data_IF_237389851127
#
_entry.id   IF_237389851127
#
_cell.length_a   1.000
_cell.length_b   1.000
_cell.length_c   1.000
_cell.angle_alpha   90.00
_cell.angle_beta   90.00
_cell.angle_gamma   90.00
#
_symmetry.space_group_name_H-M   'P 1'
#
loop_
_entity.id
_entity.type
_entity.pdbx_description
1 polymer ?
#
# COMPACT_ATOMS: atom_id res chain seq x y z
N UNK A 1 8.21 12.18 -17.10
CA UNK A 1 7.67 13.47 -17.77
C UNK A 1 6.10 13.50 -17.50
N UNK A 2 5.30 13.30 -17.97
CA UNK A 2 3.67 13.22 -17.85
C UNK A 2 3.69 13.93 -16.47
N UNK A 3 3.80 13.25 -15.50
CA UNK A 3 3.34 13.43 -14.26
C UNK A 3 3.67 14.80 -13.43
N UNK A 4 5.23 15.46 -14.09
CA UNK A 4 5.51 16.48 -14.07
C UNK A 4 4.49 17.58 -14.76
N UNK A 5 4.58 17.61 -15.78
CA UNK A 5 3.34 18.09 -16.34
C UNK A 5 2.19 18.70 -15.95
N UNK A 6 1.08 17.39 -14.78
CA UNK A 6 0.49 17.62 -14.68
C UNK A 6 0.16 18.15 -13.56
N UNK A 7 1.45 18.23 -12.20
CA UNK A 7 1.83 19.14 -11.08
C UNK A 7 2.10 20.34 -11.60
N UNK A 8 2.77 20.91 -12.75
CA UNK A 8 2.53 22.10 -13.18
C UNK A 8 1.40 22.76 -13.31
N UNK A 9 0.14 22.40 -14.03
CA UNK A 9 -1.25 22.53 -13.94
C UNK A 9 -1.91 22.57 -12.59
N UNK A 10 -1.34 21.67 -11.63
CA UNK A 10 -1.95 21.54 -9.88
C UNK A 10 -1.21 22.40 -9.20
N UNK A 11 -0.15 23.20 -9.13
CA UNK A 11 0.29 23.64 -8.26
C UNK A 11 0.48 25.31 -8.80
N UNK A 12 0.02 26.05 -7.90
CA UNK A 12 0.24 27.79 -7.68
C UNK A 12 2.00 27.77 -7.19
N UNK A 13 2.65 27.53 -8.00
CA UNK A 13 4.12 28.40 -8.04
C UNK A 13 4.28 29.41 -7.76
N UNK A 14 3.35 30.57 -7.96
CA UNK A 14 3.56 32.17 -7.93
C UNK A 14 2.83 32.35 -6.02
N UNK A 15 2.40 31.67 -5.77
CA UNK A 15 1.55 31.62 -4.54
C UNK A 15 2.81 32.23 -3.45
N UNK A 16 2.66 33.54 -2.41
CA UNK A 16 3.84 33.66 -1.28
C UNK A 16 3.77 32.49 -0.47
N UNK A 17 5.13 33.03 -0.25
CA UNK A 17 5.80 31.46 0.77
C UNK A 17 5.73 29.90 -0.16
N UNK A 18 5.76 30.27 -1.45
CA UNK A 18 5.51 28.57 -2.19
C UNK A 18 7.22 27.90 -1.99
N UNK A 19 7.40 26.52 -1.55
CA UNK A 19 8.59 26.19 -1.54
C UNK A 19 7.86 24.35 -2.28
N UNK A 20 9.03 23.85 -3.43
CA UNK A 20 9.08 22.67 -3.47
C UNK A 20 8.78 21.80 -2.80
N UNK A 21 8.96 21.86 -1.83
CA UNK A 21 9.00 20.71 -0.97
C UNK A 21 7.48 20.89 0.23
N UNK A 22 6.92 21.96 0.09
CA UNK A 22 5.80 22.45 0.30
C UNK A 22 4.58 22.95 -0.73
N UNK A 23 5.07 21.90 -2.00
CA UNK A 23 3.83 22.60 -3.08
C UNK A 23 2.23 21.92 -2.79
N UNK A 24 2.33 20.87 -2.09
CA UNK A 24 0.99 20.15 -1.74
C UNK A 24 0.17 21.22 -1.01
N UNK A 25 0.61 21.97 -0.20
CA UNK A 25 0.13 23.52 0.36
C UNK A 25 -0.52 24.57 -0.73
N UNK A 26 -0.20 24.54 -1.72
CA UNK A 26 -0.65 25.49 -2.86
C UNK A 26 -1.37 25.09 -3.97
N UNK A 27 -2.99 24.33 -3.77
CA UNK A 27 -3.61 24.42 -5.13
C UNK A 27 -3.72 24.79 -6.35
N UNK A 28 -3.48 24.76 -7.36
CA UNK A 28 -3.88 26.34 -7.89
C UNK A 28 -5.28 26.27 -8.17
N UNK A 29 -6.02 27.21 -9.10
CA UNK A 29 -7.14 27.19 -9.40
C UNK A 29 -7.88 26.36 -10.17
N UNK A 30 -7.40 25.73 -11.15
CA UNK A 30 -7.67 24.30 -11.48
C UNK A 30 -7.64 23.02 -10.58
N UNK A 31 -6.97 22.87 -9.64
CA UNK A 31 -7.21 21.59 -8.49
C UNK A 31 -7.77 22.23 -8.01
N UNK A 32 -8.27 23.54 -7.23
CA UNK A 32 -9.53 23.83 -6.59
C UNK A 32 -10.63 23.40 -7.46
N UNK A 33 -11.29 23.57 -8.48
CA UNK A 33 -11.99 23.23 -9.02
C UNK A 33 -12.10 22.03 -9.23
N UNK A 34 -11.43 20.57 -9.26
CA UNK A 34 -11.32 19.73 -9.33
C UNK A 34 -11.10 19.02 -7.49
N UNK A 35 -10.95 19.50 -6.57
CA UNK A 35 -11.41 19.24 -5.66
C UNK A 35 -12.60 19.53 -5.21
N UNK A 36 -14.02 20.33 -6.12
CA UNK A 36 -15.18 20.69 -5.87
C UNK A 36 -16.05 19.84 -6.85
N UNK A 37 -15.15 19.01 -7.63
CA UNK A 37 -15.97 18.02 -8.49
C UNK A 37 -15.77 16.68 -8.06
N UNK A 38 -14.42 16.01 -7.27
CA UNK A 38 -14.77 14.95 -7.26
C UNK A 38 -14.77 14.46 -5.96
N UNK A 39 -15.96 13.75 -5.56
CA UNK A 39 -17.08 13.67 -4.42
C UNK A 39 -16.01 12.80 -3.40
N UNK A 40 -15.00 11.53 -4.66
CA UNK A 40 -14.09 10.31 -3.61
C UNK A 40 -12.67 10.54 -4.66
N UNK A 41 -11.92 10.10 -4.56
CA UNK A 41 -10.51 9.50 -5.00
C UNK A 41 -10.29 8.24 -4.24
N UNK A 42 -10.33 7.39 -5.33
CA UNK A 42 -9.89 5.90 -4.93
C UNK A 42 -8.43 5.85 -5.60
N UNK A 43 -7.92 4.59 -5.01
CA UNK A 43 -6.36 4.64 -5.10
C UNK A 43 -5.98 3.38 -4.84
N UNK A 44 -5.60 2.30 -5.96
CA UNK A 44 -5.63 0.68 -5.31
C UNK A 44 -4.01 0.95 -5.40
N UNK A 45 -3.37 -0.53 -4.90
CA UNK A 45 -1.71 -0.89 -4.95
C UNK A 45 -1.17 0.24 -4.13
N UNK A 46 -1.98 0.85 -3.31
CA UNK A 46 -1.04 2.27 -2.78
C UNK A 46 0.10 2.37 -2.42
N UNK A 47 0.70 0.99 -1.86
CA UNK A 47 2.20 -0.02 -1.72
C UNK A 47 2.71 1.09 -2.98
N UNK A 48 2.41 1.08 -4.26
CA UNK A 48 3.34 1.52 -5.40
C UNK A 48 3.87 2.77 -6.11
N UNK A 49 2.53 3.38 -4.90
CA UNK A 49 2.87 5.08 -5.35
C UNK A 49 4.12 5.32 -5.06
N UNK A 50 4.47 7.03 -5.67
CA UNK A 50 5.83 7.80 -5.61
C UNK A 50 5.04 9.05 -5.17
N UNK A 51 6.30 9.81 -4.97
CA UNK A 51 5.54 11.31 -4.37
C UNK A 51 5.30 12.10 -5.26
N UNK A 52 5.73 11.62 -6.41
CA UNK A 52 4.40 12.87 -7.92
C UNK A 52 2.75 12.65 -7.53
N UNK A 53 2.67 11.32 -7.65
CA UNK A 53 1.43 10.58 -7.42
C UNK A 53 0.46 11.35 -6.21
N UNK A 54 1.32 10.84 -5.12
CA UNK A 54 1.07 11.40 -3.84
C UNK A 54 0.83 12.88 -3.59
N UNK A 55 1.34 13.78 -4.00
CA UNK A 55 1.73 14.83 -4.61
C UNK A 55 -0.04 15.37 -5.49
N UNK A 56 0.04 14.80 -6.04
CA UNK A 56 -1.08 14.61 -7.39
C UNK A 56 -2.22 14.07 -6.22
N UNK A 57 -2.48 13.12 -5.82
CA UNK A 57 -3.75 12.86 -5.03
C UNK A 57 -4.00 13.68 -3.95
N UNK A 58 -2.79 14.46 -3.22
CA UNK A 58 -3.18 15.94 -1.85
C UNK A 58 -3.46 16.46 -2.63
N UNK A 59 -3.43 17.54 -3.96
CA UNK A 59 -3.47 18.56 -4.74
C UNK A 59 -5.42 18.72 -5.13
N UNK A 60 -5.24 16.95 -5.72
CA UNK A 60 -7.15 16.93 -6.02
C UNK A 60 -8.04 16.25 -4.77
N UNK A 61 -7.84 16.57 -3.32
CA UNK A 61 -7.99 16.24 -2.64
C UNK A 61 -8.86 17.09 -1.86
N UNK A 62 -9.95 16.98 -1.03
CA UNK A 62 -10.48 18.25 -0.32
C UNK A 62 -10.10 17.94 1.02
N UNK A 63 -9.10 16.88 1.64
CA UNK A 63 -8.50 16.52 2.72
C UNK A 63 -9.31 15.56 3.35
N UNK A 64 -10.39 15.15 2.88
CA UNK A 64 -11.48 14.39 3.36
C UNK A 64 -11.94 12.98 2.21
N UNK A 65 -11.75 13.15 1.33
CA UNK A 65 -12.21 12.32 0.10
C UNK A 65 -11.66 11.61 -0.10
N UNK A 66 -10.25 10.75 0.48
CA UNK A 66 -9.55 9.23 -0.05
C UNK A 66 -9.88 8.50 0.32
N UNK A 67 -9.87 7.00 -0.31
CA UNK A 67 -9.63 6.04 0.06
C UNK A 67 -8.55 5.32 -0.79
N UNK A 68 -7.95 4.66 0.23
CA UNK A 68 -6.51 3.73 -0.23
C UNK A 68 -6.42 2.45 -0.04
N UNK A 69 -6.09 1.46 -0.86
CA UNK A 69 -6.13 0.19 -0.96
C UNK A 69 -4.75 -0.28 -0.88
N UNK A 70 -4.08 -1.02 -0.44
CA UNK A 70 -2.76 -1.51 -0.72
C UNK A 70 -2.61 -2.96 0.35
N UNK A 71 -1.40 -3.06 0.19
CA UNK A 71 -0.44 -4.29 1.15
C UNK A 71 1.06 -3.58 1.00
N UNK A 72 0.70 -3.37 2.06
CA UNK A 72 2.61 -2.97 2.88
C UNK A 72 3.84 -4.33 2.26
N UNK A 73 3.34 -5.18 2.73
CA UNK A 73 3.77 -6.79 1.97
C UNK A 73 4.29 -6.96 1.18
N UNK A 74 3.19 -6.17 -0.39
CA UNK A 74 3.36 -6.41 -1.77
C UNK A 74 4.29 -5.52 -2.25
N UNK A 75 4.89 -4.65 -1.39
CA UNK A 75 5.33 -3.11 -2.26
C UNK A 75 6.96 -3.93 -2.73
N UNK A 76 6.66 -4.59 -4.08
CA UNK A 76 8.51 -4.61 -4.78
C UNK A 76 9.12 -3.76 -5.77
N UNK A 77 8.48 -2.95 -6.03
CA UNK A 77 8.24 -1.73 -7.13
C UNK A 77 9.41 -0.99 -6.54
N UNK A 78 9.97 -0.92 -5.92
CA UNK A 78 10.88 0.06 -5.28
C UNK A 78 12.03 0.59 -6.35
N UNK A 79 12.30 -0.18 -7.30
CA UNK A 79 13.02 -0.19 -8.65
C UNK A 79 12.38 1.06 -9.69
N UNK A 80 10.68 1.23 -9.67
CA UNK A 80 10.84 1.71 -10.39
C UNK A 80 9.90 3.43 -9.67
N UNK A 81 11.00 3.24 -8.94
CA UNK A 81 10.51 4.56 -8.18
C UNK A 81 9.33 4.64 -7.19
N UNK A 82 8.24 3.72 -6.87
CA UNK A 82 7.49 3.36 -5.89
C UNK A 82 8.23 3.84 -4.18
N UNK A 83 7.43 4.53 -3.54
CA UNK A 83 8.29 4.91 -1.94
C UNK A 83 7.25 3.99 -1.12
N UNK A 84 7.40 3.53 -0.59
CA UNK A 84 6.95 2.27 0.27
C UNK A 84 6.66 3.15 1.82
N UNK A 85 7.69 4.22 2.32
CA UNK A 85 7.71 4.98 3.02
C UNK A 85 5.95 5.62 3.24
N UNK A 86 5.93 6.25 2.17
CA UNK A 86 4.19 6.65 1.88
C UNK A 86 3.39 6.11 2.56
N UNK A 87 2.86 4.81 2.50
CA UNK A 87 1.94 3.74 2.67
C UNK A 87 2.55 3.75 4.49
N UNK A 88 3.35 2.85 4.68
CA UNK A 88 3.91 3.02 6.04
C UNK A 88 3.36 3.83 6.77
N UNK A 89 4.13 5.40 6.24
CA UNK A 89 3.71 5.80 7.30
C UNK A 89 2.39 6.40 7.36
N UNK A 90 1.25 6.14 6.71
CA UNK A 90 0.06 6.05 6.96
C UNK A 90 -0.53 4.96 7.57
N UNK A 91 -0.03 3.91 7.74
CA UNK A 91 -0.33 2.38 8.25
C UNK A 91 0.09 2.40 9.89
N UNK A 92 0.90 3.61 10.00
CA UNK A 92 1.39 3.70 11.18
C UNK A 92 0.73 4.50 12.33
N UNK A 93 -0.10 5.79 11.33
CA UNK A 93 -0.46 7.21 12.21
C UNK A 93 -1.99 6.72 12.00
N UNK A 94 -2.03 6.26 11.06
CA UNK A 94 -4.04 6.34 10.98
C UNK A 94 -4.43 5.31 11.94
N UNK A 95 -6.19 5.79 12.76
CA UNK A 95 -6.30 5.04 13.46
C UNK A 95 -7.05 4.30 13.28
N UNK A 96 -7.43 2.94 14.17
CA UNK A 96 -8.29 2.21 13.74
C UNK A 96 -9.43 2.35 14.40
N UNK A 97 -9.57 3.86 14.95
CA UNK A 97 -11.11 3.45 15.89
C UNK A 97 -11.76 4.10 14.64
N UNK A 98 -13.49 3.94 14.50
CA UNK A 98 -14.45 3.99 13.76
C UNK A 98 -14.68 5.77 13.66
N UNK A 99 -14.30 6.03 15.06
CA UNK A 99 -14.51 7.95 14.36
C UNK A 99 -12.93 8.25 14.76
N UNK A 100 -12.19 8.05 14.09
CA UNK A 100 -11.14 9.25 13.88
C UNK A 100 -11.19 9.58 12.46
N UNK A 101 -10.88 10.78 12.26
CA UNK A 101 -10.78 11.59 10.74
C UNK A 101 -9.68 10.65 10.10
N UNK A 102 -8.41 10.25 10.40
CA UNK A 102 -7.83 9.31 9.58
C UNK A 102 -7.80 7.84 9.71
N UNK A 103 -8.53 7.41 9.16
CA UNK A 103 -9.03 5.86 9.53
C UNK A 103 -8.36 4.66 8.79
N UNK A 104 -7.55 3.95 9.30
CA UNK A 104 -7.51 2.54 9.24
C UNK A 104 -8.27 1.40 9.04
N UNK A 105 -8.33 0.62 8.15
CA UNK A 105 -9.08 -0.87 8.36
C UNK A 105 -8.36 -1.89 7.50
N UNK A 106 -7.73 -2.39 8.55
CA UNK A 106 -7.15 -3.89 8.45
C UNK A 106 -8.11 -5.16 7.54
N UNK A 107 -7.83 -5.32 6.44
CA UNK A 107 -8.18 -6.45 5.83
C UNK A 107 -7.39 -7.83 5.75
N UNK A 108 -7.07 -8.65 6.97
CA UNK A 108 -6.57 -10.33 7.03
C UNK A 108 -7.15 -11.14 6.72
N UNK A 109 -8.33 -11.36 6.57
CA UNK A 109 -9.26 -12.29 6.08
C UNK A 109 -8.78 -12.86 4.52
N UNK A 110 -8.36 -14.00 3.93
CA UNK A 110 -7.60 -14.18 2.78
C UNK A 110 -8.92 -15.13 1.92
N UNK A 111 -10.10 -14.82 1.09
CA UNK A 111 -11.38 -16.08 0.66
C UNK A 111 -10.45 -16.60 -0.70
N UNK A 112 -9.15 -15.77 -0.97
CA UNK A 112 -8.64 -16.75 -2.16
C UNK A 112 -7.82 -17.96 -1.87
N UNK A 113 -7.01 -18.19 -0.71
CA UNK A 113 -6.48 -19.30 -0.54
C UNK A 113 -6.82 -20.32 0.53
N UNK A 114 -6.08 -21.35 0.60
CA UNK A 114 -6.50 -22.78 1.31
C UNK A 114 -5.55 -22.24 2.47
N UNK A 115 -6.28 -22.98 3.91
CA UNK A 115 -6.25 -22.73 5.10
C UNK A 115 -4.12 -23.15 5.37
N UNK A 116 -4.01 -24.34 4.81
CA UNK A 116 -2.50 -24.53 5.00
C UNK A 116 -1.63 -23.86 4.04
N UNK A 117 -2.01 -23.67 2.96
CA UNK A 117 -1.67 -22.34 1.77
C UNK A 117 -0.68 -21.21 3.15
N UNK A 118 -1.80 -20.45 3.40
CA UNK A 118 -2.05 -19.06 4.13
C UNK A 118 -1.39 -19.56 5.89
N UNK A 119 -1.00 -21.11 6.53
CA UNK A 119 -0.26 -21.16 7.50
C UNK A 119 1.24 -21.47 7.38
N UNK A 120 1.69 -21.79 6.22
CA UNK A 120 2.74 -22.00 5.39
C UNK A 120 3.78 -20.89 4.84
N UNK A 121 2.85 -19.58 4.47
CA UNK A 121 3.14 -18.10 4.16
C UNK A 121 3.53 -18.01 5.44
N UNK A 122 2.45 -17.49 5.94
CA UNK A 122 2.86 -16.64 7.66
C UNK A 122 3.87 -17.51 8.51
N UNK A 123 4.49 -18.68 8.23
CA UNK A 123 5.30 -19.12 9.00
C UNK A 123 6.49 -18.37 7.97
N UNK A 124 6.68 -18.83 7.13
CA UNK A 124 8.19 -18.31 6.13
C UNK A 124 7.66 -16.90 6.66
N UNK A 125 6.94 -15.95 6.74
CA UNK A 125 7.12 -14.50 6.27
C UNK A 125 7.39 -14.18 7.47
N UNK A 126 6.97 -14.68 9.10
CA UNK A 126 7.52 -14.30 10.35
C UNK A 126 8.78 -14.82 10.64
N UNK A 127 9.79 -15.50 9.88
CA UNK A 127 11.16 -15.71 10.24
C UNK A 127 12.18 -14.30 9.30
N UNK A 128 11.23 -13.98 8.02
CA UNK A 128 11.91 -13.57 6.94
C UNK A 128 11.82 -12.26 7.26
N UNK A 129 10.21 -11.58 7.28
CA UNK A 129 9.99 -10.18 7.46
C UNK A 129 10.11 -9.71 8.97
N UNK A 130 11.31 -8.79 9.18
CA UNK A 130 11.54 -7.97 10.57
C UNK A 130 12.08 -6.78 10.09
N UNK A 131 11.90 -5.85 10.92
CA UNK A 131 11.93 -4.57 10.28
C UNK A 131 13.32 -3.90 10.08
N UNK A 132 14.65 -4.98 10.62
CA UNK A 132 15.31 -4.45 10.23
C UNK A 132 15.64 -4.69 8.47
N UNK A 133 15.16 -5.78 7.82
CA UNK A 133 15.19 -6.56 6.56
C UNK A 133 14.43 -6.01 5.98
N UNK A 134 13.13 -5.27 6.61
CA UNK A 134 11.96 -4.81 5.52
C UNK A 134 10.99 -3.89 5.76
N UNK A 135 11.66 -3.26 6.90
CA UNK A 135 11.26 -2.03 7.66
C UNK A 135 9.86 -1.94 8.38
N UNK A 136 9.50 -3.75 8.23
CA UNK A 136 8.01 -4.17 8.47
C UNK A 136 8.06 -5.20 9.47
N UNK A 137 7.69 -5.48 10.30
CA UNK A 137 7.82 -6.85 11.02
C UNK A 137 6.23 -7.52 10.76
N UNK A 138 6.59 -8.69 10.93
CA UNK A 138 5.21 -9.82 10.30
C UNK A 138 4.71 -10.06 11.70
N UNK A 139 3.91 -9.49 12.24
CA UNK A 139 2.73 -10.25 13.54
C UNK A 139 1.65 -10.67 12.97
N UNK A 140 0.65 -10.48 14.23
CA UNK A 140 -0.58 -11.05 14.22
C UNK A 140 -1.47 -9.81 13.01
N UNK A 141 -1.20 -8.72 12.95
CA UNK A 141 -1.92 -7.58 12.09
C UNK A 141 -1.81 -7.64 10.30
N UNK A 142 -0.26 -8.39 10.35
CA UNK A 142 0.15 -8.14 8.89
C UNK A 142 -0.21 -9.94 8.55
N UNK A 143 -0.46 -11.05 9.53
CA UNK A 143 -0.75 -12.41 9.11
C UNK A 143 -2.12 -12.51 8.27
N UNK A 144 -2.10 -13.70 7.34
CA UNK A 144 -2.92 -13.92 6.60
C UNK A 144 -4.05 -15.05 7.47
N UNK A 145 -5.11 -14.88 7.46
CA UNK A 145 -6.42 -15.54 8.00
C UNK A 145 -7.35 -16.26 7.11
N UNK A 146 -7.73 -17.15 7.47
CA UNK A 146 -8.72 -18.38 6.25
C UNK A 146 -10.10 -17.54 6.20
N UNK A 147 -10.39 -16.97 5.50
CA UNK A 147 -11.95 -15.93 5.58
C UNK A 147 -12.95 -16.94 5.06
N UNK A 148 -12.92 -18.69 4.45
CA UNK A 148 -13.43 -19.30 3.68
C UNK A 148 -13.73 -20.41 5.16
N UNK A 149 -15.31 -20.99 5.42
CA UNK A 149 -15.47 -21.90 5.66
C UNK A 149 -14.45 -23.15 4.98
N UNK A 150 -14.16 -24.03 5.84
CA UNK A 150 -13.47 -25.29 5.07
C UNK A 150 -14.48 -26.08 4.42
N UNK A 151 -14.20 -25.74 2.83
CA UNK A 151 -14.70 -26.54 1.69
C UNK A 151 -14.50 -27.77 1.95
N UNK A 152 -15.29 -28.96 2.32
CA UNK A 152 -14.62 -30.34 2.38
C UNK A 152 -14.62 -30.93 0.99
N UNK A 153 -13.42 -30.23 0.12
CA UNK A 153 -13.07 -31.11 -0.65
C UNK A 153 -11.92 -32.05 0.09
N UNK A 154 -12.35 -33.49 -1.79
CA UNK A 154 -11.51 -34.54 -1.31
C UNK A 154 -10.32 -34.63 -0.86
N UNK A 155 -9.98 -35.54 0.24
CA UNK A 155 -8.56 -35.49 0.88
C UNK A 155 -7.90 -35.43 -0.48
N UNK A 156 -7.42 -36.05 -1.50
CA UNK A 156 -6.90 -35.60 -2.55
C UNK A 156 -6.31 -33.98 -2.69
N UNK A 157 -7.06 -33.41 -2.65
CA UNK A 157 -6.63 -31.77 -2.66
C UNK A 157 -6.97 -30.84 -1.03
N UNK A 158 -7.06 -31.53 -0.31
CA UNK A 158 -6.79 -31.38 1.19
C UNK A 158 -5.62 -31.20 1.82
N UNK A 159 -4.50 -29.93 1.31
CA UNK A 159 -3.80 -29.07 1.60
C UNK A 159 -2.06 -30.26 1.25
N UNK A 160 -1.96 -30.19 -0.11
CA UNK A 160 -0.41 -30.70 -0.37
C UNK A 160 0.75 -29.98 0.80
N UNK A 161 1.29 -30.95 1.38
CA UNK A 161 3.09 -30.38 1.70
C UNK A 161 3.09 -29.41 0.89
N UNK A 162 3.52 -28.39 1.59
CA UNK A 162 3.90 -27.26 0.78
C UNK A 162 5.75 -27.63 1.21
N UNK A 163 6.25 -28.08 -0.42
CA UNK A 163 7.59 -28.26 -0.95
C UNK A 163 8.39 -26.96 -0.53
N UNK A 164 9.58 -26.58 -0.22
CA UNK A 164 10.51 -25.52 -0.36
C UNK A 164 11.87 -26.31 -1.17
N UNK A 165 12.05 -26.05 -2.16
CA UNK A 165 12.98 -26.36 -2.81
C UNK A 165 14.24 -25.46 -3.07
N UNK A 166 15.75 -25.46 -2.29
CA UNK A 166 16.67 -24.41 -2.26
C UNK A 166 17.88 -24.77 -3.51
N UNK A 167 17.98 -24.30 -4.35
CA UNK A 167 18.41 -24.46 -5.51
C UNK A 167 20.25 -23.20 -5.06
N UNK A 168 21.18 -24.23 -5.16
CA UNK A 168 22.18 -23.69 -5.13
C UNK A 168 23.11 -23.03 -5.96
N UNK A 169 23.25 -21.71 -6.40
CA UNK A 169 23.71 -21.21 -7.55
C UNK A 169 25.10 -21.73 -7.78
N UNK A 170 25.19 -22.46 -8.49
CA UNK A 170 26.69 -22.60 -8.36
C UNK A 170 27.99 -21.44 -9.27
N UNK A 171 28.29 -20.40 -8.79
CA UNK A 171 28.72 -19.71 -9.85
C UNK A 171 30.31 -20.27 -10.25
N UNK A 172 30.20 -20.66 -11.29
CA UNK A 172 31.43 -21.22 -12.23
C UNK A 172 32.31 -20.09 -11.97
N UNK A 173 33.59 -20.22 -11.48
CA UNK A 173 34.61 -19.30 -11.54
C UNK A 173 35.47 -19.42 -13.03
#
# INVERSE_FOLDING_TARGET
KRQHYVLDILVDKTAEGFTPERAGEFPSSAARELQKKYKEIMIDEYQDTNDVQELIATLLSNGRNRFMVGDVKQSIYRFRQADPIIFQKKYRTFSSDENAEDRRIDLNRNFRSDSAILASINYIFRQLMSEKLLELDYGDREALYPGRHEDPRPAAYAGGAVEVEFIDKVTDE
#
